data_IF_451038633341
#
_entry.id   IF_451038633341
#
_cell.length_a   1.000
_cell.length_b   1.000
_cell.length_c   1.000
_cell.angle_alpha   90.00
_cell.angle_beta   90.00
_cell.angle_gamma   90.00
#
_symmetry.space_group_name_H-M   'P 1'
#
loop_
_entity.id
_entity.type
_entity.pdbx_description
1 polymer ?
#
# COMPACT_ATOMS: atom_id res chain seq x y z
N UNK A 1 11.64 12.82 12.59
CA UNK A 1 10.85 12.80 13.82
C UNK A 1 9.47 11.92 14.34
N UNK A 2 9.11 12.25 15.20
CA UNK A 2 7.46 10.92 15.65
C UNK A 2 7.08 12.56 15.93
N UNK A 3 5.95 12.23 14.49
CA UNK A 3 4.49 13.37 15.16
C UNK A 3 3.39 12.39 15.77
N UNK A 4 2.82 13.00 16.74
CA UNK A 4 1.76 12.37 17.59
C UNK A 4 0.41 12.58 17.36
N UNK A 5 -0.54 12.00 17.36
CA UNK A 5 -1.88 12.37 17.11
C UNK A 5 -2.69 11.83 18.49
N UNK A 6 -3.35 12.59 19.06
CA UNK A 6 -4.06 12.76 20.05
C UNK A 6 -5.25 11.48 20.38
N UNK A 7 -6.02 11.09 21.06
CA UNK A 7 -7.11 10.73 20.56
C UNK A 7 -7.97 11.53 20.59
N UNK A 8 -9.33 11.43 20.12
CA UNK A 8 -10.13 12.34 19.59
C UNK A 8 -9.65 13.39 18.30
N UNK A 9 -8.65 12.91 17.87
CA UNK A 9 -8.36 13.75 16.79
C UNK A 9 -8.96 12.97 15.36
N UNK A 10 -9.73 13.60 14.69
CA UNK A 10 -10.19 13.63 13.16
C UNK A 10 -8.83 12.91 12.25
N UNK A 11 -9.60 11.94 11.30
CA UNK A 11 -8.58 11.78 10.18
C UNK A 11 -9.49 11.28 8.90
N UNK A 12 -8.58 10.75 7.79
CA UNK A 12 -9.55 10.26 6.67
C UNK A 12 -8.26 9.56 5.89
N UNK A 13 -9.52 8.24 5.08
CA UNK A 13 -8.91 7.34 4.43
C UNK A 13 -9.09 7.62 3.09
N UNK A 14 -8.16 7.45 2.23
CA UNK A 14 -8.24 7.75 0.65
C UNK A 14 -8.13 6.70 -0.35
N UNK A 15 -8.45 6.26 -0.71
CA UNK A 15 -8.29 5.69 -2.37
C UNK A 15 -8.31 6.59 -3.98
N UNK A 16 -8.68 5.96 -5.03
CA UNK A 16 -8.15 6.71 -6.03
C UNK A 16 -9.54 7.31 -6.39
N UNK A 17 -10.65 7.07 -5.67
CA UNK A 17 -11.83 8.18 -5.73
C UNK A 17 -11.37 9.46 -5.02
N UNK A 18 -10.70 9.47 -4.09
CA UNK A 18 -10.64 10.66 -3.37
C UNK A 18 -9.72 11.77 -4.37
N UNK A 19 -9.44 13.07 -3.78
CA UNK A 19 -8.53 13.94 -4.50
C UNK A 19 -7.00 13.41 -4.02
N UNK A 20 -6.11 13.97 -5.25
CA UNK A 20 -4.74 14.16 -4.25
C UNK A 20 -4.48 14.57 -3.55
N UNK A 21 -5.04 15.88 -3.08
CA UNK A 21 -5.29 16.90 -2.47
C UNK A 21 -5.69 17.21 -0.86
N UNK A 22 -4.69 16.53 0.16
CA UNK A 22 -5.60 16.53 0.99
C UNK A 22 -6.03 18.06 2.10
N UNK A 23 -5.43 18.98 1.41
CA UNK A 23 -6.11 20.34 1.60
C UNK A 23 -7.59 20.07 1.34
N UNK A 24 -7.80 19.76 0.20
CA UNK A 24 -9.96 19.42 0.30
C UNK A 24 -10.67 18.73 1.16
N UNK A 25 -9.57 18.15 2.43
CA UNK A 25 -10.57 17.93 3.49
C UNK A 25 -10.32 18.82 4.84
N UNK A 26 -10.62 19.80 4.78
CA UNK A 26 -10.35 20.39 6.16
C UNK A 26 -10.81 20.16 7.46
N UNK A 27 -9.65 19.91 8.35
CA UNK A 27 -10.13 19.65 9.91
C UNK A 27 -9.63 17.99 10.03
N UNK A 28 -9.04 17.47 9.01
CA UNK A 28 -8.18 16.33 9.19
C UNK A 28 -6.81 16.39 10.03
N UNK A 29 -6.20 15.32 11.03
CA UNK A 29 -4.98 15.21 11.66
C UNK A 29 -4.26 14.37 10.97
N UNK A 30 -5.04 13.59 10.27
CA UNK A 30 -3.84 12.25 9.87
C UNK A 30 -4.66 11.41 8.71
N UNK A 31 -3.90 10.92 7.82
CA UNK A 31 -4.69 10.61 6.83
C UNK A 31 -4.03 8.99 6.64
N UNK A 32 -5.06 8.33 6.31
CA UNK A 32 -4.67 6.90 5.50
C UNK A 32 -4.64 6.85 4.21
N UNK A 33 -3.51 6.37 3.23
CA UNK A 33 -3.82 6.02 1.92
C UNK A 33 -3.99 4.72 1.58
N UNK A 34 -4.80 4.30 0.71
CA UNK A 34 -4.62 3.31 -0.29
C UNK A 34 -3.50 3.11 -0.91
N UNK A 35 -3.04 2.16 -0.48
CA UNK A 35 -1.61 1.50 -2.12
C UNK A 35 -2.04 0.77 -3.03
N UNK A 36 -2.48 -0.11 -2.54
CA UNK A 36 -2.40 -1.72 -2.96
C UNK A 36 -3.69 -2.20 -2.99
N UNK A 37 -4.08 -3.01 -3.66
CA UNK A 37 -5.06 -4.37 -3.62
C UNK A 37 -4.62 -5.41 -4.70
N UNK A 38 -4.95 -6.49 -3.48
CA UNK A 38 -4.68 -7.87 -4.19
C UNK A 38 -2.82 -7.74 -4.22
N UNK A 39 -2.60 -8.66 -5.51
CA UNK A 39 -1.25 -8.51 -5.98
C UNK A 39 -0.85 -7.62 -7.18
N UNK A 40 -1.46 -7.40 -7.96
CA UNK A 40 -1.51 -6.04 -8.95
C UNK A 40 -2.03 -4.52 -9.12
N UNK A 41 -2.79 -4.60 -8.19
CA UNK A 41 -3.58 -3.22 -8.05
C UNK A 41 -2.49 -2.06 -7.20
N UNK A 42 -2.35 -0.84 -8.09
CA UNK A 42 -1.78 0.38 -6.98
C UNK A 42 -2.39 0.99 -7.21
N UNK A 43 -2.60 2.52 -6.37
CA UNK A 43 -3.77 3.59 -6.59
C UNK A 43 -2.60 4.44 -7.27
N UNK A 44 -3.11 4.94 -8.11
CA UNK A 44 -2.29 5.83 -9.30
C UNK A 44 -2.55 6.94 -8.21
N UNK A 45 -3.01 7.80 -7.56
CA UNK A 45 -3.16 9.10 -6.40
C UNK A 45 -2.26 8.88 -5.32
N UNK A 46 -1.90 7.47 -4.99
CA UNK A 46 -1.18 7.36 -3.84
C UNK A 46 0.13 7.84 -3.60
N UNK A 47 0.84 8.10 -4.32
CA UNK A 47 2.02 8.93 -4.85
C UNK A 47 1.83 10.37 -3.90
N UNK A 48 0.70 10.93 -5.01
CA UNK A 48 0.27 12.40 -4.75
C UNK A 48 -0.50 12.97 -3.79
N UNK A 49 -1.32 12.03 -2.98
CA UNK A 49 -1.78 12.17 -1.60
C UNK A 49 -0.72 12.18 -0.33
N UNK A 50 -0.26 10.77 -0.48
CA UNK A 50 1.10 11.09 0.81
C UNK A 50 2.06 12.38 0.24
N UNK A 51 2.39 12.47 -0.64
CA UNK A 51 3.26 14.11 -0.88
C UNK A 51 2.50 14.94 -0.74
N UNK A 52 0.74 15.55 -0.46
CA UNK A 52 0.48 16.43 -0.54
C UNK A 52 0.14 15.99 1.57
N UNK A 53 -0.32 14.97 1.89
CA UNK A 53 0.18 14.89 3.29
C UNK A 53 1.22 15.68 3.65
N UNK A 54 2.49 14.92 3.54
CA UNK A 54 3.52 15.45 3.92
C UNK A 54 4.08 17.23 3.58
N UNK A 55 2.91 17.61 2.41
CA UNK A 55 3.65 19.18 2.69
C UNK A 55 2.86 20.25 3.51
N UNK A 56 1.34 19.31 3.69
CA UNK A 56 0.48 20.00 4.85
C UNK A 56 0.82 19.66 6.16
N UNK A 57 1.94 18.65 6.30
CA UNK A 57 2.64 18.50 7.98
C UNK A 57 1.56 17.43 8.09
N UNK A 58 0.33 16.77 7.55
CA UNK A 58 -0.67 15.70 8.04
C UNK A 58 0.53 14.21 8.27
N UNK A 59 0.40 13.80 9.03
CA UNK A 59 0.79 12.79 9.45
C UNK A 59 0.17 11.15 8.28
N UNK A 60 0.70 10.66 7.60
CA UNK A 60 0.09 9.78 7.04
C UNK A 60 0.75 8.15 7.26
N UNK A 61 0.02 7.12 6.87
CA UNK A 61 -0.02 5.69 7.07
C UNK A 61 -1.10 5.32 5.41
N UNK A 62 -0.54 3.82 5.32
CA UNK A 62 -1.17 3.15 4.13
C UNK A 62 -2.01 2.25 4.88
N UNK A 63 -2.30 1.90 3.52
CA UNK A 63 -3.20 0.57 3.46
C UNK A 63 -3.57 -0.28 2.58
N UNK A 64 -3.85 -1.37 2.32
CA UNK A 64 -3.87 -2.61 1.38
C UNK A 64 -4.91 -3.62 1.51
N UNK A 65 -5.67 -3.32 0.75
CA UNK A 65 -7.19 -3.69 0.38
C UNK A 65 -7.09 -5.50 -0.28
N UNK A 66 -7.34 -6.08 1.04
CA UNK A 66 -6.84 -7.77 1.14
C UNK A 66 -7.51 -8.84 -0.15
N UNK A 67 -7.02 -9.58 -0.61
CA UNK A 67 -7.56 -10.54 -1.51
C UNK A 67 -7.33 -11.89 -1.16
N UNK A 68 -6.54 -12.22 -0.03
CA UNK A 68 -5.92 -13.20 0.19
C UNK A 68 -7.00 -14.06 1.28
N UNK A 69 -8.06 -13.29 1.61
CA UNK A 69 -9.25 -14.56 2.26
C UNK A 69 -8.54 -15.23 3.54
N UNK A 70 -8.56 -16.04 3.69
CA UNK A 70 -7.80 -17.19 4.47
C UNK A 70 -6.81 -17.92 4.15
N UNK A 71 -5.92 -17.25 3.00
CA UNK A 71 -4.82 -18.36 2.79
C UNK A 71 -3.52 -17.83 2.84
N UNK A 72 -2.98 -18.16 4.24
CA UNK A 72 -1.80 -17.31 4.43
C UNK A 72 -0.45 -16.97 3.33
N UNK A 73 -0.39 -18.34 2.79
CA UNK A 73 0.55 -17.91 1.77
C UNK A 73 0.23 -16.83 0.82
N UNK A 74 -1.17 -16.71 0.28
CA UNK A 74 -1.55 -15.14 -0.39
C UNK A 74 -1.42 -14.40 0.37
N UNK A 75 -1.46 -13.88 1.41
CA UNK A 75 -1.50 -12.86 2.66
C UNK A 75 0.20 -12.46 2.60
N UNK A 76 1.01 -13.30 2.54
CA UNK A 76 2.68 -13.12 2.49
C UNK A 76 2.88 -12.48 1.18
N UNK A 77 2.27 -13.31 0.40
CA UNK A 77 2.66 -12.53 -1.57
C UNK A 77 2.18 -11.09 -1.32
N UNK A 78 0.86 -10.96 -0.97
CA UNK A 78 0.12 -9.58 -0.65
C UNK A 78 0.84 -8.53 0.50
N UNK A 79 1.54 -9.23 0.93
CA UNK A 79 2.40 -8.23 2.46
C UNK A 79 3.16 -7.60 2.17
N UNK A 80 4.12 -8.53 1.25
CA UNK A 80 5.60 -8.14 0.35
C UNK A 80 5.17 -6.93 -1.24
N UNK A 81 4.34 -7.40 -1.44
CA UNK A 81 3.78 -6.16 -2.51
C UNK A 81 3.08 -4.96 -2.20
N UNK A 82 2.72 -5.51 -0.70
CA UNK A 82 2.16 -4.08 -0.29
C UNK A 82 3.30 -2.96 0.26
N UNK A 83 4.08 -3.93 1.49
CA UNK A 83 5.11 -3.01 1.47
C UNK A 83 6.55 -2.17 0.62
N UNK A 84 6.37 -3.38 -0.91
CA UNK A 84 7.28 -2.61 -1.50
C UNK A 84 6.84 -1.36 -2.14
N UNK A 85 5.19 -1.44 -2.41
CA UNK A 85 4.39 -0.04 -2.70
C UNK A 85 4.71 0.90 -1.86
N UNK A 86 4.37 0.54 -0.51
CA UNK A 86 4.01 1.68 0.09
C UNK A 86 5.63 1.85 0.37
N UNK A 87 7.46 1.77 0.41
CA UNK A 87 7.81 2.47 0.41
C UNK A 87 8.25 3.40 -0.74
N UNK A 88 7.62 2.46 -1.70
CA UNK A 88 7.74 3.18 -3.00
C UNK A 88 6.87 4.81 -2.55
N UNK A 89 5.95 4.62 -2.87
CA UNK A 89 4.54 5.59 -2.61
C UNK A 89 5.20 6.61 -1.28
N UNK A 90 6.16 6.71 -0.71
CA UNK A 90 6.89 7.66 0.33
C UNK A 90 6.23 7.05 1.61
N UNK A 91 5.41 6.52 1.85
CA UNK A 91 4.39 6.04 3.18
C UNK A 91 6.01 6.23 5.11
N UNK A 92 6.00 6.63 5.67
CA UNK A 92 7.64 6.85 6.57
C UNK A 92 7.24 5.70 7.29
N UNK A 93 8.49 4.87 7.42
CA UNK A 93 8.78 4.06 8.28
C UNK A 93 7.95 4.44 9.35
N UNK A 94 7.90 3.20 10.46
CA UNK A 94 7.25 3.64 11.46
C UNK A 94 5.88 4.08 11.53
N UNK A 95 5.26 4.15 10.75
CA UNK A 95 3.66 4.63 10.37
C UNK A 95 3.26 3.40 10.71
N UNK A 96 1.94 3.65 10.59
CA UNK A 96 0.97 2.32 10.73
C UNK A 96 0.94 2.41 8.89
N UNK A 97 0.80 1.04 9.18
CA UNK A 97 0.25 0.02 7.67
C UNK A 97 -1.18 -0.81 8.38
N UNK A 98 -2.26 -0.81 7.70
CA UNK A 98 -3.60 -1.75 7.81
C UNK A 98 -3.29 -2.71 6.81
N UNK A 99 -3.89 -3.70 7.04
CA UNK A 99 -4.37 -5.13 5.82
C UNK A 99 -5.79 -4.58 6.21
N UNK A 100 -6.23 -3.79 4.62
CA UNK A 100 -7.87 -4.05 5.04
C UNK A 100 -8.42 -5.29 4.14
N UNK A 101 -9.39 -5.87 5.78
CA UNK A 101 -9.91 -7.22 5.74
C UNK A 101 -11.37 -7.20 5.99
N UNK A 102 -11.72 -7.32 4.27
CA UNK A 102 -13.71 -7.25 4.28
C UNK A 102 -14.13 -7.66 3.68
N UNK A 103 -15.46 -8.08 3.44
CA UNK A 103 -16.25 -8.64 2.30
C UNK A 103 -16.33 -8.30 0.77
N UNK A 104 -15.32 -9.07 0.06
CA UNK A 104 -15.73 -7.55 -1.36
C UNK A 104 -15.07 -8.37 -2.33
N UNK A 105 -14.93 -7.75 -3.72
CA UNK A 105 -14.92 -8.10 -5.07
C UNK A 105 -12.88 -8.71 -4.37
N UNK A 106 -12.62 -9.74 -4.78
CA UNK A 106 -11.56 -11.08 -5.10
C UNK A 106 -11.29 -11.40 -3.44
N UNK A 107 -11.54 -10.66 -1.99
CA UNK A 107 -11.93 -11.36 -0.84
C UNK A 107 -12.94 -11.99 -0.35
N UNK A 108 -12.83 -13.03 0.03
CA UNK A 108 -13.50 -14.24 0.75
C UNK A 108 -13.53 -14.20 1.96
N UNK A 109 -14.52 -13.49 3.03
CA UNK A 109 -14.22 -14.04 4.48
C UNK A 109 -14.99 -14.85 5.35
N UNK A 110 -15.88 -15.62 4.65
CA UNK A 110 -16.38 -17.03 5.16
C UNK A 110 -15.77 -18.13 5.60
N UNK A 111 -14.10 -18.30 5.52
CA UNK A 111 -13.17 -18.92 6.12
C UNK A 111 -13.69 -19.48 7.40
N UNK A 112 -13.05 -19.96 8.15
CA UNK A 112 -13.24 -20.08 9.26
C UNK A 112 -12.43 -19.14 10.29
N UNK A 113 -12.78 -18.70 11.43
CA UNK A 113 -11.86 -17.87 12.47
C UNK A 113 -10.21 -18.08 12.75
N UNK A 114 -9.80 -19.42 12.47
CA UNK A 114 -8.21 -19.23 12.95
C UNK A 114 -7.73 -19.23 11.58
N UNK A 115 -8.11 -19.76 10.24
CA UNK A 115 -7.45 -19.41 9.12
C UNK A 115 -7.43 -17.90 8.88
N UNK A 116 -8.82 -17.53 8.81
CA UNK A 116 -8.98 -16.12 8.55
C UNK A 116 -7.43 -15.22 9.44
N UNK A 117 -7.48 -15.46 10.75
CA UNK A 117 -7.03 -14.91 11.62
C UNK A 117 -5.27 -15.22 11.31
N UNK A 118 -5.12 -16.55 10.68
CA UNK A 118 -3.88 -17.30 10.34
C UNK A 118 -3.02 -16.30 9.16
N UNK A 119 -4.13 -15.76 8.59
CA UNK A 119 -4.00 -14.95 7.28
C UNK A 119 -4.06 -13.89 6.85
N UNK A 120 -4.32 -13.22 8.27
CA UNK A 120 -4.33 -11.63 8.89
C UNK A 120 -2.66 -11.86 9.42
N UNK A 121 -2.49 -12.60 10.28
CA UNK A 121 -0.96 -12.31 11.38
C UNK A 121 -0.10 -12.50 10.21
N UNK A 122 0.15 -13.41 9.06
CA UNK A 122 0.87 -13.75 8.28
C UNK A 122 1.15 -12.29 7.71
N UNK A 123 0.51 -11.35 6.82
CA UNK A 123 0.15 -10.10 6.41
C UNK A 123 0.67 -9.57 7.36
N UNK A 124 0.19 -8.98 8.66
CA UNK A 124 0.51 -7.74 9.42
C UNK A 124 2.36 -8.65 9.87
N UNK A 125 2.58 -9.48 10.18
CA UNK A 125 3.98 -9.88 10.40
C UNK A 125 5.43 -9.37 9.23
N UNK A 126 4.77 -9.17 7.37
CA UNK A 126 5.51 -9.18 6.84
C UNK A 126 5.78 -7.13 7.12
N UNK A 127 4.36 -6.92 7.42
CA UNK A 127 4.38 -5.30 7.57
C UNK A 127 5.25 -4.73 8.69
N UNK A 128 4.76 -5.49 9.77
CA UNK A 128 6.08 -5.48 10.95
C UNK A 128 7.26 -5.23 10.58
N UNK A 129 7.75 -6.52 10.11
CA UNK A 129 9.26 -7.07 9.45
C UNK A 129 9.93 -5.82 8.72
N UNK A 130 9.09 -5.36 7.55
CA UNK A 130 9.01 -4.36 7.09
C UNK A 130 9.34 -2.70 7.56
N UNK A 131 8.91 -2.54 8.97
CA UNK A 131 9.03 -1.54 9.73
C UNK A 131 8.05 -0.20 10.18
N UNK A 132 6.90 -0.95 9.50
CA UNK A 132 5.93 -0.36 9.76
C UNK A 132 4.98 -1.09 10.73
N UNK A 133 3.94 0.11 11.43
CA UNK A 133 3.50 -0.42 12.37
C UNK A 133 1.70 -1.59 11.47
N UNK A 134 1.73 -2.59 12.21
CA UNK A 134 0.67 -2.93 11.30
C UNK A 134 -0.39 -2.85 12.37
N UNK A 135 -2.03 -2.65 11.47
CA UNK A 135 -2.97 -2.10 11.71
C UNK A 135 -3.83 -3.28 11.13
N UNK A 136 -4.76 -3.70 11.74
CA UNK A 136 -5.94 -4.62 10.68
C UNK A 136 -7.24 -3.67 11.16
N UNK A 137 -7.75 -3.04 9.52
CA UNK A 137 -9.04 -2.26 9.64
C UNK A 137 -9.82 -3.77 8.70
N UNK A 138 -11.38 -3.94 9.19
CA UNK A 138 -12.14 -4.81 9.52
C UNK A 138 -13.47 -3.64 9.84
N UNK A 139 -14.94 -4.26 9.61
CA UNK A 139 -16.14 -3.95 9.92
C UNK A 139 -16.31 -4.57 11.27
N UNK A 140 -16.86 -3.86 12.30
CA UNK A 140 -17.50 -4.63 13.24
C UNK A 140 -17.53 -6.17 13.37
N UNK A 141 -18.86 -6.13 12.44
CA UNK A 141 -19.08 -7.92 12.48
C UNK A 141 -18.18 -8.47 12.42
N UNK A 142 -17.19 -8.66 11.58
CA UNK A 142 -16.45 -9.31 10.74
C UNK A 142 -15.19 -9.55 11.97
N UNK A 143 -15.11 -8.14 12.68
CA UNK A 143 -14.24 -8.75 14.06
C UNK A 143 -14.43 -9.62 14.75
N UNK A 144 -15.96 -9.35 14.95
CA UNK A 144 -16.43 -9.81 16.62
C UNK A 144 -16.47 -11.56 15.39
N UNK A 145 -16.75 -12.06 14.95
CA UNK A 145 -17.86 -13.49 14.00
C UNK A 145 -16.30 -13.97 13.63
N UNK A 146 -15.60 -13.52 12.84
CA UNK A 146 -14.71 -14.51 11.44
C UNK A 146 -13.61 -13.74 11.91
N UNK A 147 -13.03 -13.28 13.14
CA UNK A 147 -10.86 -13.53 13.60
C UNK A 147 -11.21 -13.21 15.02
N UNK A 148 -9.97 -14.17 15.31
CA UNK A 148 -9.59 -13.75 16.48
C UNK A 148 -8.75 -12.57 17.00
N UNK A 149 -9.69 -11.63 17.15
CA UNK A 149 -8.83 -10.18 17.56
C UNK A 149 -8.01 -10.48 18.60
N UNK A 150 -8.31 -11.56 19.72
CA UNK A 150 -7.45 -11.26 20.75
C UNK A 150 -5.94 -11.58 20.35
N UNK A 151 -6.09 -12.97 19.76
CA UNK A 151 -4.56 -13.24 18.82
C UNK A 151 -3.54 -12.04 18.30
N UNK A 152 -4.31 -11.51 17.77
CA UNK A 152 -4.16 -10.13 17.01
C UNK A 152 -3.56 -9.12 17.95
N UNK A 153 -4.54 -8.52 18.61
CA UNK A 153 -4.31 -7.72 19.58
C UNK A 153 -2.64 -8.15 21.20
N UNK A 154 -2.68 -9.13 21.54
CA UNK A 154 -1.79 -10.38 22.14
C UNK A 154 -0.48 -9.88 21.59
N UNK A 155 -0.25 -9.47 20.42
CA UNK A 155 0.42 -9.36 19.38
C UNK A 155 1.30 -8.05 18.93
N UNK A 156 0.51 -7.40 18.72
CA UNK A 156 0.23 -6.18 18.10
C UNK A 156 -0.53 -4.71 18.87
N UNK A 157 -1.22 -5.40 20.13
CA UNK A 157 -1.50 -4.29 20.75
C UNK A 157 -2.85 -3.19 20.70
N UNK A 158 -2.57 -2.22 19.84
CA UNK A 158 -3.81 -1.55 20.12
C UNK A 158 -3.94 -0.90 19.13
N UNK A 159 -3.93 -1.80 17.45
CA UNK A 159 -4.13 -1.97 16.34
C UNK A 159 -5.16 -2.34 15.52
N UNK A 160 -6.71 -2.07 16.29
CA UNK A 160 -7.54 -2.56 15.28
C UNK A 160 -8.50 -0.99 14.72
N UNK A 161 -8.32 -1.07 13.81
CA UNK A 161 -9.39 0.23 13.06
C UNK A 161 -10.44 -0.15 12.44
N UNK A 162 -11.44 -0.13 13.21
CA UNK A 162 -13.17 -0.66 12.79
C UNK A 162 -13.34 0.00 12.41
N UNK A 163 -14.07 -0.19 11.30
CA UNK A 163 -15.69 0.34 10.60
C UNK A 163 -17.26 0.14 11.52
N UNK A 164 -17.43 0.91 11.80
CA UNK A 164 -19.09 1.14 12.56
C UNK A 164 -19.18 2.42 12.68
N UNK A 165 -20.56 2.40 11.33
CA UNK A 165 -21.16 3.56 11.55
C UNK A 165 -22.69 3.90 12.16
N UNK A 166 -23.25 4.80 12.55
CA UNK A 166 -24.49 5.15 13.13
C UNK A 166 -25.61 5.37 11.76
N UNK A 167 -25.17 5.72 10.63
CA UNK A 167 -25.82 5.64 9.71
C UNK A 167 -25.40 6.05 8.72
N UNK A 168 -25.81 5.21 7.40
CA UNK A 168 -24.97 5.72 5.91
C UNK A 168 -25.40 7.36 5.51
N UNK A 169 -24.19 7.35 4.86
CA UNK A 169 -23.79 9.16 4.20
C UNK A 169 -23.29 9.89 5.47
N UNK A 170 -24.18 11.49 5.05
CA UNK A 170 -23.12 12.41 6.02
C UNK A 170 -23.16 12.16 7.33
N UNK A 171 -22.38 12.34 8.17
CA UNK A 171 -21.96 12.45 9.44
C UNK A 171 -20.78 13.30 9.89
N UNK A 172 -20.99 14.52 10.46
CA UNK A 172 -20.04 15.49 10.72
C UNK A 172 -19.06 15.48 11.72
N UNK A 173 -19.56 14.68 13.09
CA UNK A 173 -18.69 14.02 14.15
C UNK A 173 -19.04 12.36 14.72
N UNK A 174 -18.17 11.94 15.31
CA UNK A 174 -18.46 10.48 15.82
C UNK A 174 -19.27 10.97 16.88
N UNK A 175 -20.38 9.99 16.60
CA UNK A 175 -21.25 10.09 18.35
C UNK A 175 -20.77 8.60 19.04
N UNK A 176 -19.85 8.87 20.01
CA UNK A 176 -19.61 8.01 21.14
C UNK A 176 -20.73 7.17 21.67
N UNK A 177 -22.47 7.38 21.66
CA UNK A 177 -22.85 6.13 21.90
C UNK A 177 -23.27 5.51 20.88
N UNK A 178 -22.61 5.22 19.83
CA UNK A 178 -22.08 4.62 18.95
C UNK A 178 -20.64 3.93 18.70
N UNK A 179 -20.05 4.13 19.84
CA UNK A 179 -18.72 3.97 19.71
C UNK A 179 -18.78 1.99 19.62
N UNK A 180 -17.73 1.49 18.71
CA UNK A 180 -17.92 -0.43 18.52
C UNK A 180 -17.02 -0.20 19.91
N UNK A 181 -18.05 -1.22 20.70
CA UNK A 181 -17.45 -1.64 22.39
C UNK A 181 -16.60 -2.64 22.06
N UNK A 182 -15.28 -2.64 21.59
CA UNK A 182 -14.25 -3.13 21.57
C UNK A 182 -13.25 -3.00 22.09
N UNK A 183 -11.83 -4.26 22.91
CA UNK A 183 -10.97 -3.90 23.20
C UNK A 183 -9.95 -3.87 21.93
N UNK A 184 -8.99 -2.59 22.51
CA UNK A 184 -7.87 -2.52 21.47
C UNK A 184 -8.21 -1.24 20.04
N UNK A 185 -9.45 -0.86 20.13
CA UNK A 185 -9.58 -0.18 19.41
C UNK A 185 -8.63 1.35 18.69
N UNK A 186 -8.38 1.56 17.98
CA UNK A 186 -6.76 2.47 17.62
C UNK A 186 -7.84 3.47 17.23
N UNK A 187 -8.13 3.03 16.19
CA UNK A 187 -9.26 3.85 14.78
C UNK A 187 -10.77 3.62 14.84
N UNK A 188 -10.95 4.48 14.52
CA UNK A 188 -12.97 4.09 14.39
C UNK A 188 -13.14 4.76 13.64
N UNK A 189 -12.90 4.09 12.27
CA UNK A 189 -14.15 4.53 10.99
C UNK A 189 -15.79 4.88 11.08
N UNK A 190 -16.09 6.03 11.01
CA UNK A 190 -17.63 6.17 11.86
C UNK A 190 -18.28 7.05 10.63
N UNK A 191 -18.11 6.84 9.58
CA UNK A 191 -18.46 7.62 8.45
C UNK A 191 -17.84 7.32 6.83
N UNK A 192 -18.79 7.52 6.24
CA UNK A 192 -18.48 6.99 4.65
C UNK A 192 -18.58 8.59 3.73
N UNK A 193 -18.99 9.62 4.54
CA UNK A 193 -19.26 10.56 4.08
C UNK A 193 -19.30 11.54 4.80
N UNK A 194 -17.62 12.24 5.14
CA UNK A 194 -17.52 12.69 6.57
C UNK A 194 -17.66 14.07 6.22
N UNK A 195 -18.57 15.24 6.91
CA UNK A 195 -19.00 16.80 6.96
C UNK A 195 -19.63 16.73 4.98
N UNK A 196 -19.81 15.69 4.49
CA UNK A 196 -20.61 15.57 2.95
C UNK A 196 -19.37 15.93 2.33
N UNK A 197 -18.03 15.77 2.60
CA UNK A 197 -16.95 15.79 1.47
C UNK A 197 -16.46 14.68 0.52
N UNK A 198 -17.44 13.88 0.53
CA UNK A 198 -17.39 12.50 -0.07
C UNK A 198 -15.90 12.11 0.36
N UNK A 199 -15.61 11.70 1.26
CA UNK A 199 -14.13 10.82 2.15
C UNK A 199 -15.11 10.59 2.96
N UNK A 200 -14.42 9.59 3.92
CA UNK A 200 -14.48 8.29 4.84
C UNK A 200 -13.87 9.54 5.87
N UNK A 201 -14.56 8.94 7.34
CA UNK A 201 -13.87 9.96 8.05
C UNK A 201 -13.72 9.26 9.34
N UNK A 202 -12.48 9.28 10.02
CA UNK A 202 -11.97 8.29 11.11
C UNK A 202 -11.93 9.20 12.25
N UNK A 203 -11.68 8.42 13.92
CA UNK A 203 -11.38 9.18 14.66
C UNK A 203 -10.43 8.52 15.59
N UNK A 204 -9.31 9.44 15.84
CA UNK A 204 -8.39 8.52 16.34
C UNK A 204 -9.13 8.17 18.07
N UNK A 205 -8.75 6.86 18.77
CA UNK A 205 -9.41 6.39 19.72
C UNK A 205 -8.25 6.31 20.69
N UNK A 206 -6.93 5.90 20.52
CA UNK A 206 -6.13 5.96 20.92
C UNK A 206 -5.05 7.04 20.38
N UNK A 207 -4.15 7.35 21.59
CA UNK A 207 -2.81 8.12 20.79
C UNK A 207 -2.39 7.12 19.57
N UNK A 208 -2.04 8.28 18.51
CA UNK A 208 -1.18 6.89 17.84
C UNK A 208 0.39 7.66 17.11
N UNK A 209 1.16 7.34 16.43
CA UNK A 209 2.20 7.77 16.60
C UNK A 209 2.47 7.45 15.37
N UNK A 210 3.09 8.49 14.20
CA UNK A 210 3.51 8.72 12.84
C UNK A 210 4.99 9.00 12.76
N UNK A 211 6.08 8.18 11.80
CA UNK A 211 7.10 8.93 11.62
C UNK A 211 7.02 9.49 10.62
N UNK A 212 8.00 10.80 10.23
CA UNK A 212 7.63 11.83 9.57
C UNK A 212 9.35 11.70 8.53
N UNK A 213 10.32 10.81 9.38
CA UNK A 213 11.16 11.04 8.52
C UNK A 213 11.00 9.77 7.20
N UNK A 214 11.37 10.19 6.32
CA UNK A 214 11.73 9.30 5.19
C UNK A 214 12.71 8.91 5.28
N UNK A 215 12.83 7.30 5.48
CA UNK A 215 13.70 6.64 5.32
C UNK A 215 15.24 6.71 4.92
N UNK A 216 16.20 7.33 5.67
CA UNK A 216 16.95 8.04 5.16
C UNK A 216 17.33 6.84 3.91
N UNK A 217 17.67 7.53 2.74
CA UNK A 217 18.93 6.78 2.19
C UNK A 217 19.96 6.58 3.23
N UNK A 218 20.27 5.50 3.03
CA UNK A 218 21.79 5.33 4.00
C UNK A 218 22.40 5.85 2.92
N UNK A 219 23.13 7.14 3.06
CA UNK A 219 24.51 7.80 2.36
C UNK A 219 25.66 6.91 3.67
N UNK A 220 25.34 5.86 3.14
CA UNK A 220 27.02 4.68 3.74
C UNK A 220 27.26 4.88 2.18
N UNK A 221 28.60 5.44 2.43
CA UNK A 221 29.39 5.72 0.91
C UNK A 221 29.51 3.95 0.57
N UNK A 222 28.50 3.45 -0.36
CA UNK A 222 28.96 2.23 -0.85
C UNK A 222 30.37 1.82 -0.73
N UNK A 223 30.60 0.85 0.16
CA UNK A 223 31.77 0.24 0.10
C UNK A 223 31.36 -0.94 -0.94
N UNK A 224 32.24 -0.56 -2.11
CA UNK A 224 31.89 -1.73 -3.58
C UNK A 224 31.82 -2.47 -2.79
N UNK A 225 30.71 -3.62 -2.34
CA UNK A 225 30.62 -4.95 -2.32
C UNK A 225 29.90 -5.30 -3.76
N UNK A 226 30.53 -6.10 -3.95
CA UNK A 226 30.23 -7.00 -5.12
C UNK A 226 28.87 -6.93 -5.12
N UNK A 227 27.98 -6.21 -6.24
CA UNK A 227 26.56 -6.06 -6.64
C UNK A 227 26.01 -7.25 -6.91
N UNK A 228 25.53 -7.81 -6.10
CA UNK A 228 24.69 -9.39 -6.52
C UNK A 228 24.02 -9.13 -8.13
N UNK A 229 25.06 -9.72 -8.77
CA UNK A 229 23.90 -9.23 -10.01
C UNK A 229 22.33 -9.85 -10.65
N UNK A 230 22.14 -10.73 -9.68
CA UNK A 230 20.74 -10.51 -9.83
C UNK A 230 19.81 -10.81 -8.39
N UNK A 231 18.91 -10.78 -8.18
CA UNK A 231 17.44 -11.11 -7.20
C UNK A 231 16.19 -11.76 -7.45
N UNK A 232 15.42 -12.21 -6.69
CA UNK A 232 14.41 -12.49 -6.85
C UNK A 232 13.23 -11.54 -5.95
N UNK A 233 12.37 -11.16 -7.11
CA UNK A 233 11.48 -10.56 -6.45
C UNK A 233 10.36 -10.98 -5.73
N UNK A 234 9.25 -10.77 -5.33
CA UNK A 234 8.25 -10.94 -4.23
C UNK A 234 7.23 -12.01 -5.13
N UNK A 235 7.19 -11.80 -6.33
CA UNK A 235 6.52 -12.12 -7.05
C UNK A 235 7.17 -13.46 -8.17
N UNK A 236 8.68 -13.71 -7.17
CA UNK A 236 8.94 -14.51 -7.99
C UNK A 236 10.18 -14.61 -9.21
N UNK A 237 10.23 -13.45 -9.53
CA UNK A 237 10.65 -12.85 -10.83
C UNK A 237 11.99 -12.68 -10.89
N UNK A 238 13.17 -13.54 -11.35
CA UNK A 238 14.39 -13.31 -11.37
C UNK A 238 15.22 -11.58 -12.18
N UNK A 239 15.30 -10.96 -11.12
CA UNK A 239 16.12 -9.51 -12.24
C UNK A 239 17.34 -9.75 -11.76
N UNK A 240 18.12 -9.19 -13.60
CA UNK A 240 19.35 -8.92 -13.57
C UNK A 240 19.51 -7.60 -13.30
N UNK A 241 20.53 -7.25 -12.74
CA UNK A 241 20.98 -5.86 -12.92
C UNK A 241 22.14 -5.61 -14.22
N UNK A 242 21.18 -4.71 -15.10
CA UNK A 242 22.02 -3.79 -15.88
C UNK A 242 21.67 -3.06 -16.74
N UNK A 243 22.71 -1.60 -16.70
CA UNK A 243 22.47 -0.45 -17.02
C UNK A 243 22.34 -0.32 -18.57
N UNK A 244 21.12 0.32 -19.19
CA UNK A 244 20.88 0.02 -20.44
C UNK A 244 20.37 0.81 -20.55
N UNK A 245 19.61 1.38 -22.42
CA UNK A 245 19.33 2.42 -22.76
C UNK A 245 18.40 1.39 -23.96
N UNK A 246 17.45 1.71 -23.90
CA UNK A 246 16.20 1.16 -24.90
C UNK A 246 15.14 1.96 -25.91
N UNK A 247 15.38 1.99 -26.82
CA UNK A 247 14.60 3.05 -27.82
C UNK A 247 13.49 2.26 -28.62
N UNK A 248 12.32 2.53 -28.37
CA UNK A 248 11.16 1.73 -28.50
C UNK A 248 11.11 1.82 -29.98
N UNK A 249 10.50 0.88 -30.57
CA UNK A 249 10.26 0.74 -31.95
C UNK A 249 8.87 0.62 -32.56
N UNK A 250 7.99 0.72 -31.30
CA UNK A 250 6.67 1.05 -31.46
C UNK A 250 6.02 1.50 -30.79
N UNK A 251 4.83 1.84 -30.60
CA UNK A 251 3.84 2.10 -29.07
C UNK A 251 3.76 1.12 -28.06
N UNK A 252 5.15 1.11 -26.92
CA UNK A 252 5.04 0.72 -25.64
C UNK A 252 4.49 0.95 -24.28
N UNK A 253 3.59 0.27 -23.65
CA UNK A 253 2.91 0.31 -22.48
C UNK A 253 3.98 0.02 -21.53
N UNK A 254 4.24 1.64 -20.71
CA UNK A 254 5.06 1.45 -19.66
C UNK A 254 4.25 1.61 -18.19
N UNK A 255 4.37 1.12 -17.13
CA UNK A 255 3.63 0.52 -16.60
C UNK A 255 4.08 0.30 -14.68
N UNK A 256 3.34 0.07 -13.59
CA UNK A 256 4.13 0.46 -12.17
C UNK A 256 4.46 -0.73 -12.04
N UNK A 257 4.20 -2.02 -12.17
CA UNK A 257 4.70 -2.99 -12.23
C UNK A 257 5.19 -4.11 -13.66
N UNK A 258 5.21 -5.18 -13.18
CA UNK A 258 6.21 -6.11 -14.67
C UNK A 258 5.11 -7.26 -15.01
N UNK A 259 3.83 -6.70 -14.91
CA UNK A 259 3.20 -7.94 -15.18
C UNK A 259 1.90 -6.74 -16.53
N UNK A 260 1.25 -7.40 -17.38
CA UNK A 260 0.56 -6.95 -18.43
C UNK A 260 -0.84 -6.43 -17.37
N UNK A 261 -1.30 -7.15 -16.51
CA UNK A 261 -2.18 -6.95 -15.56
C UNK A 261 -2.05 -5.51 -14.41
N UNK A 262 -0.54 -5.20 -14.87
CA UNK A 262 -0.33 -3.65 -14.08
C UNK A 262 -0.85 -2.38 -14.08
N UNK A 263 -0.89 -1.68 -13.56
CA UNK A 263 -1.33 -0.37 -14.21
C UNK A 263 -0.66 0.05 -15.22
N UNK A 264 -1.36 1.04 -16.14
CA UNK A 264 -0.51 1.81 -16.90
C UNK A 264 -0.01 3.19 -16.45
N UNK A 265 1.18 3.50 -16.45
CA UNK A 265 1.68 4.48 -16.33
C UNK A 265 1.41 5.96 -17.68
N UNK A 266 2.02 5.30 -18.69
CA UNK A 266 1.62 5.77 -20.55
C UNK A 266 1.72 5.14 -21.40
N UNK A 267 1.54 5.08 -22.67
CA UNK A 267 1.86 4.37 -23.80
C UNK A 267 3.17 5.70 -24.60
N UNK A 268 4.29 4.84 -24.33
CA UNK A 268 5.44 5.34 -24.83
C UNK A 268 5.02 5.28 -26.33
N UNK A 269 5.88 6.68 -27.10
CA UNK A 269 5.64 6.41 -28.61
C UNK A 269 6.42 5.90 -28.83
N UNK A 270 7.01 4.99 -30.37
CA UNK A 270 8.11 4.97 -31.11
C UNK A 270 9.10 5.98 -30.98
N UNK A 271 10.52 5.65 -30.15
CA UNK A 271 11.41 6.47 -30.65
C UNK A 271 11.76 7.03 -29.46
N UNK A 272 10.93 6.55 -28.40
CA UNK A 272 10.96 7.02 -26.68
C UNK A 272 12.42 6.50 -26.14
N UNK A 273 13.36 7.60 -25.88
CA UNK A 273 14.35 6.77 -25.06
C UNK A 273 14.30 6.36 -23.49
N UNK A 274 14.67 5.26 -23.12
CA UNK A 274 13.74 4.90 -21.46
C UNK A 274 15.82 4.13 -21.50
N UNK A 275 15.79 4.98 -20.55
CA UNK A 275 17.12 4.24 -19.93
C UNK A 275 16.55 3.41 -18.92
N UNK A 276 17.17 1.92 -18.51
CA UNK A 276 16.81 0.97 -17.62
C UNK A 276 17.64 0.32 -16.76
N UNK A 277 17.73 -0.14 -15.28
CA UNK A 277 18.92 -0.59 -14.57
C UNK A 277 18.72 -2.10 -14.10
N UNK A 278 17.77 -2.91 -14.73
CA UNK A 278 17.64 -4.46 -14.27
C UNK A 278 16.57 -4.85 -15.55
N UNK A 279 16.60 -6.52 -15.67
CA UNK A 279 16.29 -6.63 -16.55
C UNK A 279 15.43 -8.12 -16.09
N UNK A 280 14.07 -8.75 -16.53
CA UNK A 280 13.59 -10.04 -15.86
C UNK A 280 13.36 -10.54 -16.97
N UNK A 281 13.17 -11.86 -16.80
CA UNK A 281 11.96 -12.70 -17.84
C UNK A 281 10.95 -13.56 -16.98
N UNK A 282 10.17 -13.38 -17.73
CA UNK A 282 8.78 -14.16 -16.77
C UNK A 282 8.36 -15.23 -17.91
N UNK A 283 6.96 -16.32 -17.31
CA UNK A 283 7.68 -17.28 -17.46
C UNK A 283 6.49 -17.33 -19.42
N UNK A 284 5.97 -16.45 -19.67
CA UNK A 284 5.81 -15.90 -20.79
C UNK A 284 6.82 -15.45 -21.72
N UNK A 285 7.67 -15.47 -21.31
CA UNK A 285 9.03 -15.28 -22.23
C UNK A 285 9.37 -14.03 -22.28
N UNK A 286 8.88 -13.11 -21.76
CA UNK A 286 9.07 -11.53 -21.86
C UNK A 286 9.64 -11.25 -21.37
N UNK A 287 10.58 -9.91 -21.96
CA UNK A 287 11.88 -9.32 -20.93
C UNK A 287 10.90 -8.15 -20.89
N UNK A 288 10.85 -7.70 -19.30
CA UNK A 288 11.03 -6.91 -18.79
C UNK A 288 11.88 -5.90 -18.16
N UNK A 289 11.68 -4.96 -18.73
CA UNK A 289 13.22 -3.43 -18.38
C UNK A 289 12.98 -3.40 -16.75
N UNK A 290 13.32 -2.51 -15.93
CA UNK A 290 13.39 -1.66 -14.89
C UNK A 290 13.86 -0.11 -15.18
N UNK A 291 12.92 0.44 -15.15
CA UNK A 291 12.60 1.64 -15.66
C UNK A 291 13.29 2.72 -14.03
N UNK A 292 14.51 3.39 -13.83
CA UNK A 292 13.91 4.50 -12.91
C UNK A 292 13.30 5.85 -13.28
N UNK A 293 12.68 5.79 -12.15
CA UNK A 293 11.50 7.04 -12.09
C UNK A 293 11.86 8.44 -11.00
N UNK A 294 13.03 8.39 -10.02
CA UNK A 294 13.13 8.86 -9.20
C UNK A 294 12.80 8.34 -7.47
N UNK A 295 13.52 8.83 -6.52
CA UNK A 295 12.80 8.20 -5.08
C UNK A 295 12.46 6.95 -5.45
N UNK A 296 12.98 5.94 -5.78
CA UNK A 296 12.94 4.71 -5.54
C UNK A 296 11.96 4.01 -6.32
N UNK A 297 11.24 4.75 -7.28
CA UNK A 297 10.41 4.29 -8.00
C UNK A 297 10.46 3.77 -9.21
N UNK A 298 10.01 2.87 -9.79
CA UNK A 298 9.92 2.20 -11.10
C UNK A 298 8.86 2.35 -11.92
N UNK A 299 9.49 2.03 -13.45
CA UNK A 299 8.41 1.73 -14.20
C UNK A 299 8.68 0.67 -15.28
N UNK A 300 7.97 -0.28 -15.85
CA UNK A 300 7.96 -1.16 -16.15
C UNK A 300 7.63 -1.46 -17.71
N UNK A 301 8.49 -2.16 -18.37
CA UNK A 301 8.02 -2.08 -19.86
C UNK A 301 8.73 -3.43 -20.89
N UNK A 302 7.78 -4.27 -21.72
CA UNK A 302 8.59 -4.85 -22.32
C UNK A 302 9.35 -4.53 -23.31
N UNK A 303 10.69 -4.98 -23.32
CA UNK A 303 11.74 -4.83 -24.32
C UNK A 303 11.61 -5.79 -25.10
N UNK A 304 11.55 -6.78 -25.05
CA UNK A 304 11.31 -8.25 -25.90
C UNK A 304 10.13 -9.06 -25.39
N UNK A 305 10.10 -10.31 -26.79
CA UNK A 305 9.31 -11.68 -25.82
C UNK A 305 10.15 -12.54 -27.17
N UNK A 306 10.75 -13.66 -26.32
CA UNK A 306 11.63 -14.88 -27.01
C UNK A 306 12.67 -13.39 -27.66
N UNK A 307 13.00 -13.61 -28.84
CA UNK A 307 13.71 -13.02 -29.58
C UNK A 307 13.16 -12.06 -30.44
N UNK A 308 12.05 -11.58 -30.25
CA UNK A 308 11.92 -10.73 -30.97
C UNK A 308 11.85 -8.77 -30.15
N UNK A 309 12.84 -8.73 -30.31
CA UNK A 309 12.67 -7.11 -30.26
C UNK A 309 12.11 -6.07 -30.43
N UNK A 310 11.41 -5.41 -29.44
CA UNK A 310 10.27 -4.01 -29.91
C UNK A 310 10.80 -2.76 -29.62
N UNK A 311 12.07 -2.96 -29.61
CA UNK A 311 13.40 -1.84 -29.75
C UNK A 311 14.19 -2.22 -30.21
N UNK A 312 15.62 -1.00 -29.95
CA UNK A 312 16.70 -1.42 -30.09
C UNK A 312 17.07 -0.93 -28.63
N UNK A 313 18.14 -2.09 -28.32
CA UNK A 313 19.16 -2.20 -26.80
C UNK A 313 20.62 -1.44 -27.29
N UNK A 314 20.82 -0.15 -26.34
CA UNK A 314 22.42 0.58 -26.40
C UNK A 314 22.63 0.29 -25.18
#
# INVERSE_FOLDING_TARGET
MTQVIENRAYGIDEASYQSENIASYPGSKFAIVKTTEGLSYQNPKAVAQVASAKQTGIPVGGYHYAHFSADSNQAVKEGNFAVQVAKNTGIPLGSLYAADWETGSGNGTSGNKEDNTNAILAFMDVVAKAGYKPFLYSGKALLENNIDTKRITDKYGDCLWVAYYKVEGRQDTADFNWFPTMDHVAIWQFADNWKGMGIDGNIAVKKLTFNTEEPKATTEPIKTSTQEKSWTDVQGMTWHAEDGTFITGGAINLRWGASTESMLITTLPTGSVVKYNAWARDSAGRVWLQQPRGSNHYGYLVGRVGNDAWGTFK
#
